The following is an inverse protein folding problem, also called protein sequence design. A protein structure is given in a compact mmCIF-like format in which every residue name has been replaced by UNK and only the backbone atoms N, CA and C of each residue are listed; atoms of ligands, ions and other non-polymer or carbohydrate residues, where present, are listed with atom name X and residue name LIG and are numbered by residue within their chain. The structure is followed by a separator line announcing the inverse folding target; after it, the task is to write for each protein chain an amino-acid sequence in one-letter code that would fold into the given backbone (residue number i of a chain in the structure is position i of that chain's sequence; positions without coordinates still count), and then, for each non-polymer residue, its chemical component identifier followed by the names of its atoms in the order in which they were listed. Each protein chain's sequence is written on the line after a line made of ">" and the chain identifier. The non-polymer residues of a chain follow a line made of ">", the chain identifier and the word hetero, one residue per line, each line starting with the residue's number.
data_IF_636291941027
#
_entry.id   IF_636291941027
#
_cell.length_a   1.000
_cell.length_b   1.000
_cell.length_c   1.000
_cell.angle_alpha   90.00
_cell.angle_beta   90.00
_cell.angle_gamma   90.00
#
_symmetry.space_group_name_H-M   'P 1'
#
loop_
_entity.id
_entity.type
_entity.pdbx_description
1 polymer ?
#
# COMPACT_ATOMS: atom_id res chain seq x y z
N UNK A 1 4.55 13.20 -2.95
CA UNK A 1 4.90 12.86 -1.79
C UNK A 1 6.97 12.68 -1.49
N UNK A 2 7.23 13.15 -0.02
CA UNK A 2 8.72 13.19 -0.44
C UNK A 2 9.49 11.82 0.05
N UNK A 3 10.26 11.10 0.06
CA UNK A 3 10.96 9.67 0.16
C UNK A 3 10.45 9.46 1.33
N UNK A 4 11.13 10.23 2.46
CA UNK A 4 10.39 9.87 4.27
C UNK A 4 9.14 9.56 3.95
N UNK A 5 8.10 10.16 3.01
CA UNK A 5 6.66 10.26 3.22
C UNK A 5 6.16 8.47 3.20
N UNK A 6 6.91 9.16 1.59
CA UNK A 6 6.91 7.05 0.73
C UNK A 6 6.77 5.48 1.57
N UNK A 7 8.19 5.95 2.35
CA UNK A 7 8.83 5.14 3.14
C UNK A 7 7.88 5.28 4.14
N UNK A 8 6.97 6.06 5.27
CA UNK A 8 6.10 5.82 6.11
C UNK A 8 5.16 5.04 5.79
N UNK A 9 4.51 5.45 4.56
CA UNK A 9 2.81 5.04 3.82
C UNK A 9 3.31 3.47 3.33
N UNK A 10 4.59 3.19 3.26
CA UNK A 10 4.92 2.12 2.46
C UNK A 10 4.79 1.04 3.49
N UNK A 11 5.44 1.31 4.86
CA UNK A 11 5.40 0.54 5.92
C UNK A 11 3.80 0.29 6.60
N UNK A 12 3.39 1.33 6.42
CA UNK A 12 2.02 1.48 6.89
C UNK A 12 1.19 0.21 6.48
N UNK A 13 1.17 0.45 4.72
CA UNK A 13 0.55 -0.82 4.20
C UNK A 13 0.75 -1.84 4.26
N UNK A 14 1.91 -1.93 4.51
CA UNK A 14 2.94 -3.42 4.88
C UNK A 14 2.06 -3.98 6.07
N UNK A 15 2.26 -3.17 7.34
CA UNK A 15 1.69 -3.68 8.51
C UNK A 15 0.12 -3.93 8.46
N UNK A 16 -0.66 -3.15 7.58
CA UNK A 16 -2.17 -3.17 7.54
C UNK A 16 -2.40 -4.57 6.35
N UNK A 17 -1.69 -4.93 5.59
CA UNK A 17 -1.35 -6.81 4.70
C UNK A 17 -1.09 -7.69 5.83
N UNK A 18 0.00 -7.69 6.39
CA UNK A 18 0.46 -8.74 7.45
C UNK A 18 -0.79 -8.96 8.75
N UNK A 19 -1.58 -7.89 9.32
CA UNK A 19 -2.50 -8.14 9.90
C UNK A 19 -3.44 -8.71 9.77
N UNK A 20 -3.79 -8.56 8.11
CA UNK A 20 -4.87 -9.28 7.58
C UNK A 20 -4.26 -10.88 7.08
N UNK A 21 -2.84 -10.99 7.45
CA UNK A 21 -2.58 -12.79 6.60
C UNK A 21 -2.83 -12.19 5.64
N UNK A 22 -2.54 -11.28 4.21
CA UNK A 22 -2.70 -11.38 3.55
C UNK A 22 -0.56 -11.35 2.38
N UNK A 23 -0.65 -12.45 1.53
CA UNK A 23 0.49 -11.88 0.47
C UNK A 23 0.65 -10.68 -0.04
N UNK A 24 1.87 -10.49 -1.03
CA UNK A 24 1.76 -9.20 -1.37
C UNK A 24 1.20 -9.63 -2.90
N UNK A 25 0.84 -10.97 -3.46
CA UNK A 25 0.61 -11.17 -4.55
C UNK A 25 -1.22 -10.94 -4.53
N UNK A 26 -1.00 -11.40 -3.58
CA UNK A 26 -3.07 -11.56 -2.98
C UNK A 26 -3.33 -10.24 -3.13
N UNK A 27 -3.02 -9.06 -2.47
CA UNK A 27 -3.04 -7.28 -2.42
C UNK A 27 -2.84 -7.07 -3.72
N UNK A 28 -1.86 -7.39 -4.75
CA UNK A 28 -1.78 -6.82 -5.83
C UNK A 28 -2.68 -7.07 -6.93
N UNK A 29 -3.10 -8.39 -6.73
CA UNK A 29 -4.11 -9.19 -7.63
C UNK A 29 -5.52 -8.31 -7.31
N UNK A 30 -6.13 -8.05 -5.98
CA UNK A 30 -7.42 -7.38 -5.54
C UNK A 30 -7.13 -6.12 -6.11
N UNK A 31 -6.14 -5.28 -5.87
CA UNK A 31 -6.02 -4.22 -6.52
C UNK A 31 -5.48 -3.83 -8.27
N UNK A 32 -5.54 -5.11 -8.40
CA UNK A 32 -5.06 -4.88 -9.95
C UNK A 32 -4.41 -4.33 -10.91
N UNK A 33 -3.43 -4.96 -10.18
CA UNK A 33 -1.68 -4.21 -10.24
C UNK A 33 -0.54 -5.32 -10.06
N UNK A 34 0.10 -4.88 -10.54
CA UNK A 34 1.73 -6.18 -10.68
C UNK A 34 2.07 -6.32 -9.15
N UNK A 35 2.27 -7.75 -8.49
CA UNK A 35 2.95 -7.61 -7.07
C UNK A 35 4.54 -7.52 -7.11
N UNK A 36 4.93 -7.05 -8.51
CA UNK A 36 6.60 -5.90 -8.32
C UNK A 36 6.32 -4.66 -8.06
N UNK A 37 5.32 -4.02 -8.26
CA UNK A 37 5.10 -2.98 -8.23
C UNK A 37 4.23 -2.79 -6.66
N UNK A 38 3.53 -3.37 -5.99
CA UNK A 38 2.91 -3.56 -4.89
C UNK A 38 4.22 -3.69 -3.86
N UNK A 39 4.97 -4.20 -4.28
CA UNK A 39 6.66 -4.69 -3.29
C UNK A 39 7.31 -3.56 -3.35
N UNK A 40 7.52 -2.37 -4.36
CA UNK A 40 8.04 -1.33 -4.38
C UNK A 40 7.10 -0.18 -3.58
N UNK A 41 5.63 -0.10 -3.53
CA UNK A 41 4.80 0.62 -2.96
C UNK A 41 5.16 0.41 -1.47
N UNK A 42 5.33 -1.03 -1.16
CA UNK A 42 5.60 -1.38 0.69
C UNK A 42 6.96 -0.61 0.70
N UNK A 43 7.76 -0.88 -0.13
CA UNK A 43 9.25 -0.17 0.43
C UNK A 43 9.52 1.09 0.43
N UNK A 44 8.54 2.00 0.05
CA UNK A 44 8.47 3.23 -0.25
C UNK A 44 9.18 3.72 -1.57
N UNK A 45 9.48 3.34 -2.68
CA UNK A 45 10.16 3.01 -4.05
C UNK A 45 9.54 3.17 -5.09
N UNK A 46 8.47 3.71 -5.07
CA UNK A 46 7.55 4.13 -6.09
C UNK A 46 6.13 5.20 -6.11
N UNK A 47 5.93 5.96 -6.58
CA UNK A 47 4.82 6.99 -6.01
C UNK A 47 3.89 6.05 -6.98
N UNK A 48 2.62 6.17 -6.31
CA UNK A 48 1.60 5.92 -6.85
C UNK A 48 0.23 6.65 -6.94
N UNK A 49 -0.61 6.33 -7.81
CA UNK A 49 -1.60 7.18 -8.19
C UNK A 49 -2.85 7.29 -7.26
N UNK A 50 -4.00 8.40 -6.96
CA UNK A 50 -4.89 8.04 -5.84
C UNK A 50 -5.83 6.86 -6.22
N UNK A 51 -6.24 6.33 -7.43
CA UNK A 51 -6.99 5.54 -7.51
C UNK A 51 -6.12 3.87 -6.91
N UNK A 52 -4.97 4.19 -7.00
CA UNK A 52 -4.31 2.81 -6.69
C UNK A 52 -4.56 2.37 -5.11
N UNK A 53 -4.66 4.06 -4.12
CA UNK A 53 -4.65 4.39 -2.86
C UNK A 53 -6.17 4.02 -2.69
N UNK A 54 -6.63 4.43 -3.27
CA UNK A 54 -8.53 3.79 -3.11
C UNK A 54 -8.71 2.46 -3.08
N UNK A 55 -7.94 1.49 -3.91
CA UNK A 55 -7.82 0.26 -4.10
C UNK A 55 -7.20 -0.48 -2.52
N UNK A 56 -6.01 0.36 -2.94
CA UNK A 56 -5.20 -0.39 -0.88
C UNK A 56 -6.19 -0.07 0.22
N UNK A 57 -6.66 1.04 0.39
CA UNK A 57 -7.41 1.35 1.55
C UNK A 57 -8.57 0.07 1.45
N UNK A 58 -9.44 0.09 0.19
CA UNK A 58 -10.77 -0.65 0.13
C UNK A 58 -10.43 -2.57 0.15
N UNK A 59 -9.21 -2.75 0.00
CA UNK A 59 -8.62 -3.90 -0.35
C UNK A 59 -8.32 -4.63 1.16
N UNK A 60 -7.63 -3.47 1.62
CA UNK A 60 -6.59 -3.59 3.24
C UNK A 60 -7.99 -3.08 4.14
N UNK A 61 -8.95 -2.89 4.16
CA UNK A 61 -10.19 -1.94 4.94
C UNK A 61 -9.50 -1.60 6.00
N UNK A 62 -9.01 -0.64 5.43
CA UNK A 62 -8.11 0.12 6.81
C UNK A 62 -8.88 2.05 5.73
N UNK A 63 -8.60 2.85 6.93
CA UNK A 63 -8.79 4.24 6.44
C UNK A 63 -7.69 5.00 5.99
N UNK A 64 -8.03 5.88 5.28
CA UNK A 64 -6.48 6.78 4.37
C UNK A 64 -5.94 7.25 5.79
N UNK A 65 -6.26 7.75 6.93
CA UNK A 65 -5.81 7.95 7.82
C UNK A 65 -4.88 7.14 8.49
N UNK A 66 -4.57 5.96 8.44
CA UNK A 66 -4.14 5.05 8.62
C UNK A 66 -2.91 4.55 8.16
N UNK A 67 -2.89 5.57 6.47
CA UNK A 67 -1.67 5.29 5.50
C UNK A 67 -1.13 6.25 5.03
N UNK A 68 -2.08 7.47 5.25
CA UNK A 68 -1.36 8.64 4.88
C UNK A 68 -0.65 9.43 6.47
N UNK A 69 0.10 9.79 6.32
CA UNK A 69 1.23 10.62 7.45
C UNK A 69 1.16 11.57 7.94
N UNK A 70 -0.57 12.28 8.22
CA UNK A 70 -0.87 13.47 8.59
C UNK A 70 -2.55 13.83 8.82
#
# INVERSE_FOLDING_TARGET
>A
MTAKELKQIGRNIKAAREAKGMTQAVVAKKCRITTNYYARIERGECQFTFTVLRRLVRTLDISSSQVLPF
#
